data_IF_944709785072
#
_entry.id   IF_944709785072
#
_cell.length_a   1.000
_cell.length_b   1.000
_cell.length_c   1.000
_cell.angle_alpha   90.00
_cell.angle_beta   90.00
_cell.angle_gamma   90.00
#
_symmetry.space_group_name_H-M   'P 1'
#
loop_
_entity.id
_entity.type
_entity.pdbx_description
1 polymer ?
#
# COMPACT_ATOMS: atom_id res chain seq x y z
N UNK A 1 22.19 -2.43 -4.71
CA UNK A 1 21.39 -3.33 -4.83
C UNK A 1 20.81 -3.69 -3.48
N UNK A 2 19.37 -2.94 -3.26
CA UNK A 2 18.98 -4.03 -1.95
C UNK A 2 18.56 -5.41 -2.54
N UNK A 3 18.56 -6.14 -1.11
CA UNK A 3 18.55 -7.89 -1.31
C UNK A 3 16.76 -7.40 -1.42
N UNK A 4 16.13 -8.36 -3.05
CA UNK A 4 14.95 -8.39 -3.03
C UNK A 4 14.74 -9.71 -2.01
N UNK A 5 13.48 -9.66 -1.42
CA UNK A 5 12.83 -10.90 -0.78
C UNK A 5 12.32 -11.75 -1.57
N UNK A 6 13.17 -12.37 -1.91
CA UNK A 6 12.77 -13.98 -2.43
C UNK A 6 11.89 -14.68 -2.16
N UNK A 7 10.10 -14.64 -2.75
CA UNK A 7 9.24 -15.05 -2.17
C UNK A 7 9.52 -16.49 -1.81
N UNK A 8 9.09 -16.88 -1.09
CA UNK A 8 9.54 -18.56 -0.28
C UNK A 8 8.51 -19.49 -2.02
N UNK A 9 9.60 -20.49 -1.96
CA UNK A 9 9.40 -21.59 -2.49
C UNK A 9 8.00 -21.78 -3.15
N UNK A 10 7.43 -22.11 -1.65
CA UNK A 10 5.91 -22.24 -1.79
C UNK A 10 4.87 -21.43 -2.13
N UNK A 11 4.48 -20.44 -2.73
CA UNK A 11 4.19 -19.07 -2.36
C UNK A 11 3.26 -19.50 -3.74
N UNK A 12 2.19 -19.32 -3.49
CA UNK A 12 1.24 -19.30 -5.13
C UNK A 12 1.34 -18.84 -5.62
N UNK A 13 0.78 -18.62 -7.15
CA UNK A 13 1.36 -17.19 -7.95
C UNK A 13 0.61 -16.42 -7.87
N UNK A 14 1.28 -14.91 -7.89
CA UNK A 14 0.71 -13.81 -7.34
C UNK A 14 -0.51 -13.39 -7.74
N UNK A 15 -1.57 -13.78 -8.56
CA UNK A 15 -3.09 -13.70 -9.15
C UNK A 15 -3.53 -14.76 -7.64
N UNK A 16 -3.04 -15.72 -7.30
CA UNK A 16 -3.75 -16.52 -6.62
C UNK A 16 -3.40 -16.08 -4.95
N UNK A 17 -2.09 -15.76 -4.73
CA UNK A 17 -1.98 -14.65 -3.74
C UNK A 17 -3.05 -13.93 -3.22
N UNK A 18 -2.92 -13.11 -4.54
CA UNK A 18 -3.89 -11.38 -3.82
C UNK A 18 -5.12 -11.99 -3.60
N UNK A 19 -6.29 -13.04 -4.49
CA UNK A 19 -7.02 -13.37 -4.28
C UNK A 19 -7.35 -13.85 -2.89
N UNK A 20 -6.43 -14.70 -2.21
CA UNK A 20 -6.98 -15.22 -1.18
C UNK A 20 -6.33 -13.91 -0.18
N UNK A 21 -6.00 -13.37 -0.56
CA UNK A 21 -5.77 -11.76 1.01
C UNK A 21 -6.72 -10.78 0.82
N UNK A 22 -7.54 -10.45 -0.35
CA UNK A 22 -8.96 -10.26 -0.58
C UNK A 22 -9.94 -10.78 -0.02
N UNK A 23 -10.16 -12.10 -0.26
CA UNK A 23 -10.45 -13.29 0.14
C UNK A 23 -11.11 -12.85 2.11
N UNK A 24 -9.65 -13.03 2.48
CA UNK A 24 -9.51 -12.88 4.12
C UNK A 24 -9.97 -11.32 4.52
N UNK A 25 -9.50 -10.02 3.96
CA UNK A 25 -9.93 -9.07 4.01
C UNK A 25 -11.78 -8.82 3.67
N UNK A 26 -12.68 -9.42 3.09
CA UNK A 26 -13.48 -9.22 2.04
C UNK A 26 -14.45 -9.78 3.86
N UNK A 27 -13.69 -11.17 4.41
CA UNK A 27 -14.58 -11.72 5.52
C UNK A 27 -14.55 -10.41 6.92
N UNK A 28 -12.95 -10.14 7.04
CA UNK A 28 -12.78 -9.22 8.10
C UNK A 28 -13.34 -8.03 7.87
N UNK A 29 -13.43 -7.02 6.80
CA UNK A 29 -14.21 -5.81 6.59
C UNK A 29 -15.39 -5.96 6.46
N UNK A 30 -16.25 -7.34 5.75
CA UNK A 30 -17.66 -6.78 5.14
C UNK A 30 -17.44 -6.01 3.51
N UNK A 31 -16.69 -6.05 3.01
CA UNK A 31 -16.31 -5.49 1.30
C UNK A 31 -16.38 -6.59 0.84
N UNK A 32 -17.39 -6.67 -0.38
CA UNK A 32 -17.25 -7.67 -1.41
C UNK A 32 -16.26 -7.91 -2.12
N UNK A 33 -15.17 -9.35 -2.16
CA UNK A 33 -13.80 -9.31 -2.95
C UNK A 33 -13.99 -8.94 -4.10
N UNK A 34 -15.00 -8.94 -5.26
CA UNK A 34 -15.04 -8.32 -6.48
C UNK A 34 -14.77 -6.82 -6.26
N UNK A 35 -15.39 -6.37 -5.05
CA UNK A 35 -14.91 -4.27 -5.14
C UNK A 35 -13.59 -4.26 -4.64
N UNK A 36 -12.79 -5.18 -3.87
CA UNK A 36 -11.52 -5.12 -3.59
C UNK A 36 -10.39 -5.24 -5.09
N UNK A 37 -10.70 -6.85 -5.28
CA UNK A 37 -10.16 -6.64 -6.88
C UNK A 37 -10.46 -5.95 -7.84
N UNK A 38 -11.38 -4.93 -8.08
CA UNK A 38 -11.73 -4.45 -9.11
C UNK A 38 -10.94 -3.22 -8.83
N UNK A 39 -10.94 -2.45 -7.77
CA UNK A 39 -9.96 -1.52 -7.67
C UNK A 39 -8.89 -1.57 -7.30
N UNK A 40 -8.27 -2.47 -6.82
CA UNK A 40 -6.77 -2.90 -7.01
C UNK A 40 -6.34 -2.78 -8.50
N UNK A 41 -7.23 -3.66 -10.00
CA UNK A 41 -7.78 -3.49 -10.71
C UNK A 41 -7.16 -2.27 -11.59
N UNK A 42 -7.93 -1.38 -11.25
CA UNK A 42 -8.05 0.39 -11.56
C UNK A 42 -6.64 0.84 -11.17
N UNK A 43 -5.98 0.67 -9.82
CA UNK A 43 -4.97 1.37 -9.60
C UNK A 43 -3.37 1.00 -10.15
N UNK A 44 -3.40 -0.93 -10.51
CA UNK A 44 -1.77 -1.36 -11.18
C UNK A 44 -2.10 -2.08 -12.08
N UNK A 45 -3.49 -2.62 -12.35
CA UNK A 45 -3.88 -3.95 -12.92
C UNK A 45 -3.03 -5.01 -12.79
N UNK A 46 -3.73 -4.92 -11.51
CA UNK A 46 -2.61 -6.12 -10.23
C UNK A 46 -0.56 -6.13 -10.48
N UNK A 47 -0.44 -4.85 -11.05
CA UNK A 47 1.22 -5.28 -11.40
C UNK A 47 1.68 -4.48 -9.78
N UNK A 48 2.34 -5.72 -9.20
CA UNK A 48 2.59 -5.56 -7.72
C UNK A 48 4.42 -5.05 -8.04
N UNK A 49 5.16 -4.71 -9.19
CA UNK A 49 6.29 -4.23 -9.15
C UNK A 49 7.25 -5.21 -8.42
N UNK A 50 7.53 -6.15 -9.23
CA UNK A 50 8.30 -7.33 -8.04
C UNK A 50 8.26 -7.11 -6.82
N UNK A 51 7.41 -6.33 -6.14
CA UNK A 51 7.74 -6.09 -4.91
C UNK A 51 8.70 -5.01 -4.42
N UNK A 52 9.01 -4.60 -5.20
CA UNK A 52 9.72 -3.28 -5.22
C UNK A 52 8.75 -2.15 -4.57
N UNK A 53 9.36 -1.28 -4.02
CA UNK A 53 8.57 -0.14 -3.80
C UNK A 53 8.32 0.98 -5.30
N UNK A 54 7.19 1.51 -5.56
CA UNK A 54 7.40 2.73 -6.48
C UNK A 54 8.62 3.86 -6.04
N UNK A 55 8.69 5.01 -6.77
CA UNK A 55 9.36 6.08 -6.70
C UNK A 55 8.62 7.21 -5.47
N UNK A 56 7.19 6.89 -5.31
CA UNK A 56 6.74 7.44 -4.80
C UNK A 56 6.73 6.59 -2.82
N UNK A 57 7.07 5.59 -2.63
CA UNK A 57 7.29 4.60 -1.35
C UNK A 57 5.98 3.97 -1.19
N UNK A 58 5.26 3.70 -2.52
CA UNK A 58 3.98 2.51 -2.61
C UNK A 58 4.17 1.77 -3.08
N UNK A 59 3.89 0.23 -2.14
CA UNK A 59 4.23 -1.34 -2.71
C UNK A 59 3.06 -2.03 -3.17
N UNK A 60 3.25 -2.63 -3.97
CA UNK A 60 2.24 -3.80 -4.42
C UNK A 60 0.96 -3.38 -4.91
N UNK A 61 -0.05 -3.72 -5.43
CA UNK A 61 -1.28 -3.64 -6.43
C UNK A 61 -2.39 -2.88 -5.81
N UNK A 62 -1.77 -2.43 -4.72
CA UNK A 62 -2.93 -0.81 -3.75
C UNK A 62 -1.94 0.24 -3.58
N UNK A 63 -0.47 0.12 -4.02
CA UNK A 63 0.53 1.14 -4.03
C UNK A 63 0.66 1.57 -2.37
N UNK A 64 0.55 0.65 -1.41
CA UNK A 64 0.41 0.50 -0.37
C UNK A 64 1.35 1.10 0.40
N UNK A 65 1.79 2.36 0.93
CA UNK A 65 2.84 3.17 1.64
C UNK A 65 3.05 2.13 2.86
N UNK A 66 4.45 2.07 3.40
CA UNK A 66 4.61 1.37 4.54
C UNK A 66 4.52 2.24 5.39
N UNK A 67 3.22 2.33 6.19
CA UNK A 67 3.28 3.60 7.52
C UNK A 67 4.66 4.05 8.24
N UNK A 68 5.09 2.54 8.90
CA UNK A 68 6.31 2.85 9.65
C UNK A 68 7.52 3.18 9.15
N UNK A 69 7.90 3.15 7.87
CA UNK A 69 9.20 3.12 7.43
C UNK A 69 9.07 4.96 7.20
N UNK A 70 7.52 5.41 6.64
CA UNK A 70 7.13 6.60 6.04
C UNK A 70 7.20 7.41 7.29
N UNK A 71 6.29 6.80 8.97
CA UNK A 71 6.76 8.10 9.66
C UNK A 71 7.90 8.11 10.43
N UNK A 72 8.79 6.97 9.89
CA UNK A 72 10.43 7.07 10.66
C UNK A 72 11.04 8.39 9.22
N UNK A 73 10.91 8.16 8.48
CA UNK A 73 11.64 9.01 7.26
C UNK A 73 11.17 9.75 7.03
N UNK A 74 9.23 10.38 7.27
CA UNK A 74 8.60 11.99 7.11
C UNK A 74 9.82 12.47 7.85
N UNK A 75 10.17 13.88 6.45
CA UNK A 75 10.95 14.85 7.95
C UNK A 75 9.87 15.68 8.82
N UNK A 76 10.32 16.05 9.70
CA UNK A 76 9.75 16.97 10.97
C UNK A 76 9.01 18.37 10.21
N UNK A 77 8.29 18.23 9.29
CA UNK A 77 7.72 19.49 8.85
C UNK A 77 7.24 20.10 9.42
N UNK A 78 6.78 21.39 9.13
CA UNK A 78 6.71 22.21 9.80
C UNK A 78 5.28 22.62 10.21
N UNK A 79 4.10 21.69 9.32
CA UNK A 79 2.67 21.42 9.78
C UNK A 79 2.98 19.90 10.57
N UNK A 80 4.12 20.00 11.77
CA UNK A 80 3.92 18.56 12.44
C UNK A 80 4.31 18.83 13.66
N UNK A 81 4.90 20.15 14.31
CA UNK A 81 5.13 20.59 14.57
C UNK A 81 4.64 22.07 15.38
N UNK A 82 3.87 23.08 14.71
CA UNK A 82 3.63 24.20 14.75
C UNK A 82 1.78 23.77 15.38
N UNK A 83 1.50 25.30 16.30
CA UNK A 83 0.27 25.05 16.57
C UNK A 83 -0.73 26.06 15.57
N UNK A 84 -0.46 25.43 14.24
CA UNK A 84 -0.46 26.36 12.85
C UNK A 84 -2.06 25.27 12.20
N UNK A 85 -3.25 26.20 11.89
CA UNK A 85 -4.68 25.76 11.57
C UNK A 85 -4.19 24.66 10.16
N UNK A 86 -3.99 23.58 10.12
CA UNK A 86 -3.83 22.90 8.70
C UNK A 86 -4.88 23.36 7.56
N UNK A 87 -5.77 23.96 8.31
CA UNK A 87 -6.57 24.48 6.71
C UNK A 87 -6.14 25.52 6.10
N UNK A 88 -5.19 25.87 6.88
CA UNK A 88 -4.67 27.55 6.01
C UNK A 88 -5.68 28.39 5.81
N UNK A 89 -7.20 28.66 6.42
CA UNK A 89 -8.06 29.64 6.59
C UNK A 89 -7.54 30.72 8.02
N UNK A 90 -6.69 31.36 7.56
CA UNK A 90 -6.65 32.85 8.15
C UNK A 90 -7.73 33.73 7.78
N UNK A 91 -8.91 34.31 8.31
CA UNK A 91 -9.90 35.58 8.04
C UNK A 91 -8.82 36.76 7.96
#
# INVERSE_FOLDING_TARGET
>A
AAPSAAAPPDAPPAPDRLQRAFASAAAEYHVPQSVLLGVSYLQSRWDAHDGAPSVTGGYGPLHLTDARTALAEAPRSHHSEGAEDPRGDDA
#
